data_IF_864478631910
#
_entry.id   IF_864478631910
#
_cell.length_a   1.000
_cell.length_b   1.000
_cell.length_c   1.000
_cell.angle_alpha   90.00
_cell.angle_beta   90.00
_cell.angle_gamma   90.00
#
_symmetry.space_group_name_H-M   'P 1'
#
loop_
_entity.id
_entity.type
_entity.pdbx_description
1 polymer ?
#
# COMPACT_ATOMS: atom_id res chain seq x y z
N UNK A 1 -18.10 -5.54 -13.52
CA UNK A 1 -18.07 -4.98 -11.46
C UNK A 1 -17.37 -3.59 -11.31
N UNK A 2 -17.93 -2.16 -11.09
CA UNK A 2 -17.13 -1.09 -10.59
C UNK A 2 -16.73 -1.31 -9.55
N UNK A 3 -15.26 -1.14 -9.39
CA UNK A 3 -14.41 -0.34 -8.06
C UNK A 3 -15.79 0.71 -7.18
N UNK A 4 -15.52 0.38 -6.07
CA UNK A 4 -16.30 1.19 -4.96
C UNK A 4 -15.59 1.86 -4.16
N UNK A 5 -15.41 3.05 -3.87
CA UNK A 5 -14.27 3.43 -2.62
C UNK A 5 -15.43 4.74 -2.28
N UNK A 6 -15.07 4.34 -0.33
CA UNK A 6 -15.46 5.25 -0.41
C UNK A 6 -14.43 6.17 0.56
N UNK A 7 -13.99 7.17 -0.19
CA UNK A 7 -12.42 8.15 0.33
C UNK A 7 -13.38 8.99 0.18
N UNK A 8 -12.69 10.15 1.54
CA UNK A 8 -13.23 11.45 2.07
C UNK A 8 -12.21 11.97 2.78
N UNK A 9 -12.02 13.77 2.43
CA UNK A 9 -12.52 14.31 1.36
C UNK A 9 -12.54 13.63 -0.46
N UNK A 10 -13.26 14.01 -1.23
CA UNK A 10 -13.33 13.19 -2.39
C UNK A 10 -11.82 14.07 -3.00
N UNK A 11 -11.08 12.98 -3.72
CA UNK A 11 -9.64 13.48 -4.32
C UNK A 11 -10.24 14.08 -5.40
N UNK A 12 -9.49 14.91 -5.92
CA UNK A 12 -9.22 15.90 -7.41
C UNK A 12 -9.53 15.02 -8.53
N UNK A 13 -9.27 13.94 -8.51
CA UNK A 13 -9.27 12.80 -9.39
C UNK A 13 -9.28 11.40 -9.10
N UNK A 14 -10.04 10.27 -9.88
CA UNK A 14 -9.52 9.09 -9.82
C UNK A 14 -9.69 8.45 -10.78
N UNK A 15 -8.89 7.30 -11.73
CA UNK A 15 -8.78 6.79 -12.60
C UNK A 15 -9.03 5.56 -12.66
N UNK A 16 -10.12 4.86 -12.53
CA UNK A 16 -10.75 3.14 -12.48
C UNK A 16 -9.54 2.79 -13.68
N UNK A 17 -8.75 1.66 -13.38
CA UNK A 17 -7.65 0.72 -13.92
C UNK A 17 -8.08 -0.69 -13.89
N UNK A 18 -8.27 -1.22 -15.11
CA UNK A 18 -8.76 -2.66 -15.43
C UNK A 18 -8.02 -3.56 -14.03
N UNK A 19 -8.62 -4.85 -13.25
CA UNK A 19 -8.03 -5.57 -12.78
C UNK A 19 -8.50 -5.28 -11.22
N UNK A 20 -7.98 -5.87 -9.88
CA UNK A 20 -8.07 -5.59 -8.27
C UNK A 20 -7.10 -6.01 -8.11
N UNK A 21 -5.79 -4.95 -6.85
CA UNK A 21 -5.07 -5.74 -6.17
C UNK A 21 -5.59 -6.06 -5.35
N UNK A 22 -5.26 -7.47 -4.52
CA UNK A 22 -5.94 -8.33 -3.10
C UNK A 22 -4.78 -8.19 -2.60
N UNK A 23 -5.20 -7.57 -1.41
CA UNK A 23 -4.40 -8.05 -0.40
C UNK A 23 -4.12 -9.67 0.60
N UNK A 24 -2.90 -10.21 0.91
CA UNK A 24 -2.78 -11.50 1.27
C UNK A 24 -1.59 -11.06 2.05
N UNK A 25 -1.43 -12.33 3.45
CA UNK A 25 -0.20 -12.44 3.64
C UNK A 25 1.04 -12.72 3.11
N UNK A 26 0.75 -12.94 1.75
CA UNK A 26 2.19 -12.87 0.44
C UNK A 26 2.48 -11.54 0.46
N UNK A 27 2.00 -10.17 0.61
CA UNK A 27 1.81 -9.31 0.22
C UNK A 27 3.15 -8.67 1.56
N UNK A 28 4.01 -7.77 0.71
CA UNK A 28 4.94 -7.16 1.94
C UNK A 28 4.91 -5.36 1.68
N UNK A 29 4.90 -4.48 2.56
CA UNK A 29 5.21 -3.91 2.57
C UNK A 29 6.83 -2.80 2.15
N UNK A 30 6.76 -1.82 1.44
CA UNK A 30 8.00 -1.74 0.84
C UNK A 30 8.55 -0.23 1.25
N UNK A 31 9.26 -0.05 2.07
CA UNK A 31 9.87 1.11 2.48
C UNK A 31 11.04 1.64 1.95
N UNK A 32 11.27 3.04 1.54
CA UNK A 32 12.57 3.53 0.75
C UNK A 32 13.46 3.51 2.11
N UNK A 33 14.83 3.16 1.94
CA UNK A 33 15.57 3.06 3.39
C UNK A 33 16.33 4.04 3.86
N UNK A 34 15.95 5.46 2.93
CA UNK A 34 16.22 6.49 3.27
C UNK A 34 15.44 7.40 4.13
N UNK A 35 14.54 6.90 4.71
CA UNK A 35 12.92 7.67 4.95
C UNK A 35 12.18 6.70 6.16
N UNK A 36 13.26 7.28 7.39
CA UNK A 36 12.57 6.57 8.56
C UNK A 36 11.19 7.38 8.98
N UNK A 37 10.76 8.13 8.55
CA UNK A 37 9.21 8.63 8.76
C UNK A 37 8.23 7.98 8.40
N UNK A 38 8.95 7.22 6.60
CA UNK A 38 8.11 6.78 6.09
C UNK A 38 7.89 5.22 6.62
N UNK A 39 9.03 4.32 7.28
CA UNK A 39 9.31 3.18 8.44
C UNK A 39 7.99 3.69 9.36
N UNK A 40 7.96 4.57 10.22
CA UNK A 40 6.86 4.94 10.94
C UNK A 40 5.50 4.29 10.91
N UNK A 41 5.28 5.41 9.42
CA UNK A 41 3.97 5.24 8.36
C UNK A 41 4.15 3.76 8.47
N UNK A 42 5.10 3.26 7.76
CA UNK A 42 4.11 1.51 7.58
C UNK A 42 4.09 0.90 8.36
N UNK A 43 4.82 0.88 9.26
CA UNK A 43 4.39 -0.14 10.81
C UNK A 43 2.61 0.65 11.18
N UNK A 44 2.82 1.91 11.36
CA UNK A 44 1.04 2.54 11.90
C UNK A 44 0.04 1.51 10.55
N UNK A 45 0.47 1.71 8.99
CA UNK A 45 -0.27 1.28 8.39
C UNK A 45 -0.74 -0.44 8.59
N UNK A 46 0.30 -1.50 8.96
CA UNK A 46 0.88 -3.04 9.19
C UNK A 46 -0.29 -3.11 10.04
N UNK A 47 -0.29 -2.45 11.38
CA UNK A 47 -0.96 -2.80 12.54
C UNK A 47 -2.38 -2.66 12.17
N UNK A 48 -2.96 -1.18 11.44
CA UNK A 48 -4.40 -0.77 11.29
C UNK A 48 -5.03 -2.24 10.20
N UNK A 49 -3.95 -2.77 9.40
CA UNK A 49 -4.46 -3.98 8.65
C UNK A 49 -4.39 -5.16 8.98
N UNK A 50 -4.10 -5.45 10.40
CA UNK A 50 -3.49 -6.55 11.22
C UNK A 50 -4.85 -6.75 11.81
N UNK A 51 -5.31 -5.05 12.50
CA UNK A 51 -6.51 -5.55 13.12
C UNK A 51 -7.79 -5.06 12.56
N UNK A 52 -7.65 -4.92 11.27
CA UNK A 52 -9.06 -4.85 10.46
C UNK A 52 -9.35 -6.51 9.83
N UNK A 53 -8.50 -6.59 9.30
CA UNK A 53 -8.35 -7.66 8.35
C UNK A 53 -7.39 -9.11 8.66
N UNK A 54 -7.28 -9.46 9.61
CA UNK A 54 -6.25 -10.14 10.36
C UNK A 54 -4.81 -10.56 9.68
N UNK A 55 -4.63 -9.50 9.03
CA UNK A 55 -3.36 -9.40 7.85
C UNK A 55 -1.99 -9.32 8.52
N UNK A 56 -1.08 -9.79 8.73
CA UNK A 56 0.54 -9.40 9.01
C UNK A 56 1.38 -9.52 7.73
N UNK A 57 1.17 -8.20 7.62
CA UNK A 57 2.47 -7.75 6.41
C UNK A 57 3.41 -7.62 7.05
N UNK A 58 4.53 -8.04 6.08
CA UNK A 58 5.92 -8.03 6.65
C UNK A 58 6.88 -6.88 5.66
N UNK A 59 7.67 -5.89 6.80
CA UNK A 59 8.57 -5.36 6.14
C UNK A 59 9.35 -5.22 5.38
N UNK A 60 10.08 -5.34 4.17
CA UNK A 60 10.80 -5.04 3.73
C UNK A 60 11.66 -3.78 2.64
N UNK A 61 12.63 -3.62 3.03
CA UNK A 61 13.88 -2.71 2.69
C UNK A 61 14.04 -2.43 0.75
N UNK A 62 13.66 -1.58 0.45
CA UNK A 62 13.68 -1.73 -1.39
C UNK A 62 15.26 -1.18 -1.08
N UNK A 63 15.82 -2.30 -1.54
CA UNK A 63 17.69 -2.03 -2.42
C UNK A 63 17.78 -1.66 -3.77
N UNK A 64 16.29 -1.82 -4.69
CA UNK A 64 16.39 -1.55 -5.97
C UNK A 64 15.87 -0.52 -6.51
N UNK A 65 16.41 0.51 -7.20
CA UNK A 65 15.91 2.19 -8.02
C UNK A 65 15.36 0.77 -9.07
N UNK A 66 14.35 0.31 -9.13
CA UNK A 66 13.65 0.01 -10.28
C UNK A 66 12.70 0.65 -10.32
N UNK A 67 12.78 2.09 -11.47
CA UNK A 67 11.58 3.16 -11.39
C UNK A 67 10.68 1.79 -11.86
N UNK A 68 9.80 2.23 -11.42
CA UNK A 68 8.20 1.76 -11.56
C UNK A 68 7.50 2.33 -12.38
N UNK A 69 7.76 1.94 -13.76
CA UNK A 69 7.07 3.04 -15.02
C UNK A 69 5.84 2.62 -14.72
N UNK A 70 4.43 3.63 -14.36
CA UNK A 70 3.33 3.66 -14.27
C UNK A 70 2.94 3.76 -15.55
N UNK A 71 2.85 2.89 -16.24
CA UNK A 71 2.41 3.28 -18.13
C UNK A 71 1.24 3.43 -18.00
#
# INVERSE_FOLDING_TARGET
MVNEYNIVPKPNQILPREGRFKLSNKVCLVVPPNAPEAKEIANSLAEQLKLTAGISLKETESTEHKSMKIN
#
